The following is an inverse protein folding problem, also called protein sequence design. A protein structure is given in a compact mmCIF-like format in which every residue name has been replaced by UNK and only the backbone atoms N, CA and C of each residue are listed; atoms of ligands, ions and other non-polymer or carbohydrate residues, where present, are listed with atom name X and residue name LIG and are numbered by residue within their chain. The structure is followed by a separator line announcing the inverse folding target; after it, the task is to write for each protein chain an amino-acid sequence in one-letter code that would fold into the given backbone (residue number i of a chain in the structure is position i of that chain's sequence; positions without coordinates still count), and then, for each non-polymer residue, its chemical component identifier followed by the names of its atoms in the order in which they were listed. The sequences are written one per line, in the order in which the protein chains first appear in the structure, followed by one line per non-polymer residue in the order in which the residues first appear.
data_IF_266427959033
#
_entry.id   IF_266427959033
#
_cell.length_a   1.000
_cell.length_b   1.000
_cell.length_c   1.000
_cell.angle_alpha   90.00
_cell.angle_beta   90.00
_cell.angle_gamma   90.00
#
_symmetry.space_group_name_H-M   'P 1'
#
loop_
_entity.id
_entity.type
_entity.pdbx_description
1 polymer ?
#
# COMPACT_ATOMS: atom_id res chain seq x y z
N UNK A 1 62.07 8.24 49.60
CA UNK A 1 60.62 8.45 48.71
C UNK A 1 60.76 6.87 47.80
N UNK A 2 60.29 6.15 48.58
CA UNK A 2 58.47 6.40 48.61
C UNK A 2 57.75 6.02 47.73
N UNK A 3 56.72 5.16 47.30
CA UNK A 3 56.18 4.04 47.50
C UNK A 3 55.51 3.04 46.90
N UNK A 4 55.54 1.77 46.64
CA UNK A 4 54.26 1.06 46.33
C UNK A 4 53.65 0.96 47.16
N UNK A 5 51.95 1.04 46.55
CA UNK A 5 51.12 0.51 47.21
C UNK A 5 50.06 0.20 46.13
N UNK A 6 49.65 -1.22 45.74
CA UNK A 6 48.42 -1.94 45.93
C UNK A 6 47.09 -1.75 46.60
N UNK A 7 46.28 -1.99 45.53
CA UNK A 7 44.94 -2.11 45.79
C UNK A 7 43.94 -3.02 44.46
N UNK A 8 43.66 -4.55 45.09
CA UNK A 8 42.22 -4.97 45.60
C UNK A 8 41.21 -4.49 44.63
N UNK A 9 40.90 -5.75 44.84
CA UNK A 9 39.59 -6.45 43.96
C UNK A 9 38.73 -5.81 44.90
N UNK A 10 37.39 -6.01 44.24
CA UNK A 10 36.03 -5.96 44.74
C UNK A 10 35.31 -5.55 43.28
N UNK A 11 34.18 -6.77 43.20
CA UNK A 11 33.10 -6.68 41.93
C UNK A 11 31.94 -5.71 42.80
N UNK A 12 30.66 -5.42 41.74
CA UNK A 12 29.30 -5.03 42.05
C UNK A 12 28.86 -4.53 40.83
N UNK A 13 28.07 -5.77 40.16
CA UNK A 13 26.90 -5.48 39.22
C UNK A 13 26.01 -4.59 39.46
N UNK A 14 25.91 -3.63 38.60
CA UNK A 14 24.59 -2.25 38.21
C UNK A 14 24.06 -2.43 36.62
N UNK A 15 23.27 -3.16 36.66
CA UNK A 15 22.00 -2.61 36.22
C UNK A 15 21.31 -2.25 35.54
N UNK A 16 20.84 -2.72 34.33
CA UNK A 16 20.29 -2.21 32.94
C UNK A 16 18.74 -1.14 33.66
N UNK A 17 19.49 -0.17 32.84
CA UNK A 17 18.33 1.12 32.91
C UNK A 17 17.34 1.27 31.54
N UNK A 18 16.08 0.36 31.45
CA UNK A 18 15.07 0.49 30.55
C UNK A 18 14.28 0.28 31.56
N UNK A 19 13.31 1.80 31.36
CA UNK A 19 11.79 1.93 31.67
C UNK A 19 11.99 3.42 32.30
N UNK A 20 11.53 4.11 31.00
CA UNK A 20 10.44 5.09 31.06
C UNK A 20 9.88 5.38 29.57
N UNK A 21 8.11 4.50 29.63
CA UNK A 21 7.32 4.43 28.76
C UNK A 21 5.85 3.99 29.02
N UNK A 22 6.06 4.50 30.42
CA UNK A 22 4.10 4.19 30.80
C UNK A 22 4.22 5.53 31.89
N UNK A 23 3.02 6.33 31.33
CA UNK A 23 2.33 7.18 32.40
C UNK A 23 2.19 6.78 33.17
N UNK A 24 2.17 7.95 34.33
CA UNK A 24 2.01 7.70 35.68
C UNK A 24 0.46 6.84 36.49
N UNK A 25 -0.66 6.95 35.35
CA UNK A 25 -2.11 6.51 35.71
C UNK A 25 -1.64 5.15 35.26
N UNK A 26 -0.79 4.14 34.47
CA UNK A 26 -0.67 3.39 34.25
C UNK A 26 0.20 2.50 35.23
N UNK A 27 1.07 3.23 35.87
CA UNK A 27 1.85 2.31 37.33
C UNK A 27 1.02 2.31 38.25
N UNK A 28 -0.20 3.02 38.81
CA UNK A 28 -0.81 3.07 39.47
C UNK A 28 -1.81 1.62 39.39
N UNK A 29 -2.40 1.38 38.37
CA UNK A 29 -3.12 0.29 38.33
C UNK A 29 -2.27 -1.16 38.43
N UNK A 30 -1.18 -1.00 37.84
CA UNK A 30 -0.33 -2.53 38.27
C UNK A 30 0.11 -2.66 39.34
N UNK A 31 0.06 -1.54 40.27
CA UNK A 31 0.42 -1.71 41.58
C UNK A 31 -0.80 -2.33 42.19
N UNK A 32 -1.67 -1.18 41.85
CA UNK A 32 -3.14 -2.03 42.59
C UNK A 32 -3.34 -3.76 42.66
N UNK A 33 -3.04 -3.99 41.53
CA UNK A 33 -3.39 -4.82 41.20
C UNK A 33 -2.51 -6.16 41.74
N UNK A 34 -0.75 -5.44 41.85
CA UNK A 34 -0.14 -6.38 42.57
C UNK A 34 -0.36 -6.70 44.23
N UNK A 35 -1.23 -5.73 44.92
CA UNK A 35 -1.77 -5.35 46.11
C UNK A 35 -2.92 -6.58 46.43
N UNK A 36 -3.13 -7.15 45.09
CA UNK A 36 -4.60 -7.95 45.55
C UNK A 36 -4.23 -9.56 45.25
N UNK A 37 -3.00 -9.60 45.47
CA UNK A 37 -2.18 -11.31 45.11
C UNK A 37 -2.47 -11.24 43.89
N UNK A 38 -2.48 -10.51 42.31
CA UNK A 38 -2.58 -10.79 40.92
C UNK A 38 -0.78 -11.20 40.68
N UNK A 39 -0.19 -12.43 40.64
CA UNK A 39 0.68 -12.94 39.99
C UNK A 39 0.34 -13.30 38.72
N UNK A 40 0.86 -12.23 37.68
CA UNK A 40 0.56 -12.67 36.22
C UNK A 40 1.85 -13.91 36.06
N UNK A 41 0.88 -15.06 35.96
CA UNK A 41 2.19 -16.02 35.24
C UNK A 41 3.18 -15.93 34.02
N UNK A 42 3.75 -15.98 34.51
CA UNK A 42 5.10 -15.14 33.26
C UNK A 42 5.29 -16.60 32.46
N UNK A 43 4.53 -17.94 32.83
CA UNK A 43 5.09 -18.81 32.03
C UNK A 43 4.29 -18.68 31.00
N UNK A 44 2.95 -18.14 31.53
CA UNK A 44 1.83 -18.25 30.00
C UNK A 44 1.95 -16.69 29.06
N UNK A 45 2.92 -16.42 29.12
CA UNK A 45 3.62 -15.19 27.92
C UNK A 45 4.85 -16.04 27.46
N UNK A 46 5.78 -16.73 27.93
CA UNK A 46 6.83 -17.33 27.21
C UNK A 46 6.59 -18.35 26.20
N UNK A 47 5.38 -19.40 26.36
CA UNK A 47 4.60 -20.19 25.24
C UNK A 47 4.26 -19.43 24.06
N UNK A 48 4.23 -18.57 23.89
CA UNK A 48 3.80 -17.26 22.80
C UNK A 48 4.41 -16.48 21.65
N UNK A 49 5.55 -16.39 23.16
CA UNK A 49 6.79 -15.42 21.58
C UNK A 49 7.63 -16.58 21.08
N UNK A 50 7.39 -18.22 21.10
CA UNK A 50 8.17 -19.47 21.12
C UNK A 50 7.70 -19.69 19.04
N UNK A 51 7.16 -18.90 18.68
CA UNK A 51 6.60 -18.94 17.36
C UNK A 51 6.07 -17.60 16.80
N UNK A 52 7.43 -17.07 16.19
CA UNK A 52 7.02 -15.58 15.35
C UNK A 52 7.05 -16.60 14.14
N UNK A 53 5.84 -16.86 13.41
CA UNK A 53 5.84 -17.35 12.10
C UNK A 53 6.67 -15.96 11.13
N UNK A 54 7.80 -15.98 10.86
CA UNK A 54 8.15 -15.09 9.38
C UNK A 54 7.29 -14.63 8.81
N UNK A 55 6.79 -14.21 8.76
CA UNK A 55 5.18 -12.99 7.92
C UNK A 55 6.21 -12.71 6.48
N UNK A 56 6.87 -13.14 5.81
CA UNK A 56 7.04 -12.91 4.79
C UNK A 56 5.87 -12.16 3.31
N UNK A 57 6.20 -11.06 3.17
CA UNK A 57 5.31 -10.51 2.02
C UNK A 57 5.89 -10.99 0.69
N UNK A 58 5.05 -12.08 -0.75
CA UNK A 58 5.17 -12.01 -2.04
C UNK A 58 5.00 -11.10 -2.69
N UNK A 59 6.16 -11.31 -4.04
CA UNK A 59 5.72 -10.18 -4.77
C UNK A 59 4.65 -10.04 -5.41
N UNK A 60 3.56 -11.70 -5.63
CA UNK A 60 2.58 -11.47 -5.83
C UNK A 60 1.53 -10.70 -4.91
N UNK A 61 1.46 -10.49 -3.66
CA UNK A 61 0.82 -9.96 -2.29
C UNK A 61 0.86 -8.79 -2.75
N UNK A 62 2.46 -8.21 -2.62
CA UNK A 62 2.96 -6.62 -2.68
C UNK A 62 2.45 -6.30 -4.27
N UNK A 63 1.93 -7.00 -5.67
CA UNK A 63 1.53 -6.69 -6.36
C UNK A 63 0.18 -6.87 -7.09
N UNK A 64 -0.33 -7.66 -7.48
CA UNK A 64 -1.66 -8.50 -7.63
C UNK A 64 -2.38 -7.97 -6.92
N UNK A 65 -2.15 -8.77 -5.59
CA UNK A 65 -2.72 -8.87 -4.09
C UNK A 65 -2.70 -7.89 -3.64
N UNK A 66 -2.45 -6.39 -3.96
CA UNK A 66 -2.07 -5.14 -3.76
C UNK A 66 -3.25 -4.21 -4.16
N UNK A 67 -2.84 -4.73 -5.71
CA UNK A 67 -3.59 -3.50 -7.43
C UNK A 67 -4.63 -4.01 -7.28
N UNK A 68 -5.33 -5.20 -7.12
CA UNK A 68 -6.63 -5.86 -7.62
C UNK A 68 -7.69 -5.18 -6.50
N UNK A 69 -7.66 -5.44 -5.58
CA UNK A 69 -8.70 -4.33 -4.69
C UNK A 69 -8.73 -2.54 -4.66
N UNK A 70 -7.63 -2.41 -4.77
CA UNK A 70 -8.02 -0.90 -5.02
C UNK A 70 -8.26 -0.61 -6.37
N UNK A 71 -8.02 -0.87 -7.76
CA UNK A 71 -8.76 -1.17 -8.96
C UNK A 71 -9.99 -1.12 -8.37
N UNK A 72 -10.62 -2.17 -7.85
CA UNK A 72 -11.91 -2.33 -7.29
C UNK A 72 -12.76 -1.23 -6.58
N UNK A 73 -11.84 -0.63 -5.92
CA UNK A 73 -12.03 0.63 -5.13
C UNK A 73 -12.26 1.53 -5.95
N UNK A 74 -11.44 1.85 -6.87
CA UNK A 74 -11.53 3.14 -7.67
C UNK A 74 -12.52 3.28 -9.02
N UNK A 75 -13.03 1.76 -9.66
CA UNK A 75 -14.36 1.42 -9.61
C UNK A 75 -14.87 2.07 -9.16
N UNK A 76 -15.53 1.44 -7.96
CA UNK A 76 -16.65 1.36 -6.92
C UNK A 76 -16.80 3.66 -6.94
N UNK A 77 -15.81 4.52 -6.76
CA UNK A 77 -15.24 5.59 -7.00
C UNK A 77 -16.14 6.51 -8.14
N UNK A 78 -16.00 5.98 -9.06
CA UNK A 78 -16.23 6.04 -10.55
C UNK A 78 -17.43 6.25 -10.09
N UNK A 79 -18.16 5.06 -9.71
CA UNK A 79 -19.76 5.05 -9.89
C UNK A 79 -20.54 5.94 -8.98
N UNK A 80 -19.53 5.96 -7.65
CA UNK A 80 -20.48 7.54 -6.63
C UNK A 80 -20.27 8.81 -7.64
N UNK A 81 -19.40 8.50 -8.84
CA UNK A 81 -19.04 9.89 -9.80
C UNK A 81 -20.40 10.27 -10.27
N UNK A 82 -20.52 8.81 -11.11
CA UNK A 82 -21.83 9.00 -12.09
C UNK A 82 -22.91 9.50 -11.23
N UNK A 83 -23.54 8.53 -9.70
CA UNK A 83 -24.68 9.01 -9.31
C UNK A 83 -24.63 10.14 -8.86
N UNK A 84 -23.80 10.87 -8.61
CA UNK A 84 -23.42 12.46 -8.26
C UNK A 84 -23.20 13.05 -9.29
N UNK A 85 -23.46 12.78 -10.88
CA UNK A 85 -23.41 13.62 -11.92
C UNK A 85 -25.30 13.69 -11.94
N UNK A 86 -25.83 12.04 -11.57
CA UNK A 86 -27.20 12.17 -12.39
C UNK A 86 -27.91 12.81 -10.90
N UNK A 87 -27.60 12.91 -9.66
CA UNK A 87 -28.61 13.84 -9.14
C UNK A 87 -28.63 14.94 -9.23
N UNK A 88 -27.23 15.88 -9.57
CA UNK A 88 -27.35 17.02 -9.99
C UNK A 88 -27.41 17.30 -10.88
N UNK A 89 -27.99 16.68 -12.12
CA UNK A 89 -28.32 16.73 -13.08
C UNK A 89 -27.31 17.14 -13.67
N UNK A 90 -26.22 17.01 -14.35
CA UNK A 90 -25.21 17.47 -15.17
C UNK A 90 -24.07 15.90 -15.81
N UNK A 91 -23.74 16.44 -17.46
CA UNK A 91 -23.32 14.80 -17.82
C UNK A 91 -21.69 14.79 -16.68
N UNK A 92 -21.72 13.19 -16.47
CA UNK A 92 -20.47 12.95 -15.84
C UNK A 92 -19.72 12.71 -16.53
N UNK A 93 -18.96 12.81 -17.63
CA UNK A 93 -18.04 13.80 -18.69
C UNK A 93 -17.16 14.51 -18.13
N UNK A 94 -18.23 15.33 -17.37
CA UNK A 94 -17.89 16.75 -17.08
C UNK A 94 -16.35 16.28 -15.81
N UNK A 95 -16.91 15.64 -14.67
CA UNK A 95 -15.71 15.10 -13.96
C UNK A 95 -14.07 14.76 -14.28
N UNK A 96 -14.49 14.13 -15.75
CA UNK A 96 -13.41 13.19 -16.32
C UNK A 96 -12.10 14.37 -16.94
N UNK A 97 -12.62 15.65 -17.18
CA UNK A 97 -11.84 16.49 -17.57
C UNK A 97 -11.51 17.11 -16.33
N UNK A 98 -11.87 17.13 -14.65
CA UNK A 98 -11.07 17.71 -13.73
C UNK A 98 -9.73 17.37 -13.05
N UNK A 99 -9.32 18.41 -12.90
CA UNK A 99 -7.70 18.59 -12.72
C UNK A 99 -7.29 19.67 -11.16
N UNK A 100 -6.28 19.10 -10.47
CA UNK A 100 -5.71 19.51 -9.53
C UNK A 100 -5.30 20.97 -9.53
N UNK A 101 -4.22 20.94 -10.59
CA UNK A 101 -3.60 21.82 -10.87
C UNK A 101 -3.56 22.29 -12.92
N UNK A 102 -3.34 23.10 -13.50
CA UNK A 102 -3.10 23.33 -14.76
C UNK A 102 -2.45 22.26 -15.42
N UNK A 103 -1.27 22.27 -14.59
CA UNK A 103 -0.40 21.03 -15.48
C UNK A 103 -0.19 19.14 -15.01
N UNK A 104 -1.57 19.31 -14.10
CA UNK A 104 -1.65 18.27 -13.92
C UNK A 104 -2.73 17.12 -14.74
N UNK A 105 -2.46 15.96 -14.65
CA UNK A 105 -3.25 14.77 -15.28
C UNK A 105 -4.92 15.27 -14.72
N UNK A 106 -6.18 15.36 -15.48
CA UNK A 106 -7.09 15.20 -15.34
C UNK A 106 -7.54 13.62 -15.30
N UNK A 107 -8.65 13.70 -14.56
CA UNK A 107 -9.22 12.52 -13.87
C UNK A 107 -9.03 11.64 -14.41
N UNK A 108 -9.54 11.33 -16.20
CA UNK A 108 -9.46 10.43 -16.91
C UNK A 108 -8.29 9.29 -17.23
N UNK A 109 -7.15 10.27 -17.42
CA UNK A 109 -5.48 10.04 -17.08
C UNK A 109 -5.09 9.76 -15.94
N UNK A 110 -5.38 9.82 -15.08
CA UNK A 110 -5.03 9.56 -13.26
C UNK A 110 -5.56 8.18 -13.20
N UNK A 111 -6.98 7.91 -13.57
CA UNK A 111 -7.54 6.63 -13.75
C UNK A 111 -6.36 5.91 -14.89
N UNK A 112 -6.49 6.24 -16.04
CA UNK A 112 -5.31 5.87 -16.47
C UNK A 112 -4.12 5.32 -16.88
N UNK A 113 -3.19 6.13 -15.67
CA UNK A 113 -2.46 5.71 -15.16
C UNK A 113 -2.57 4.95 -13.97
N UNK A 114 -3.37 4.85 -13.37
CA UNK A 114 -2.99 3.95 -12.02
C UNK A 114 -3.24 2.04 -12.87
N UNK A 115 -4.75 2.45 -14.23
CA UNK A 115 -4.19 1.26 -14.41
C UNK A 115 -2.93 0.51 -15.44
N UNK A 116 -2.05 1.50 -16.11
CA UNK A 116 -0.96 0.96 -16.63
C UNK A 116 0.08 1.02 -15.65
N UNK A 117 -0.02 1.22 -14.32
CA UNK A 117 0.90 1.00 -13.49
C UNK A 117 0.62 -0.28 -12.59
N UNK A 118 -0.45 -0.63 -12.61
CA UNK A 118 -0.95 -1.86 -12.23
C UNK A 118 -0.85 -3.23 -13.20
N UNK A 119 -1.12 -3.03 -14.04
CA UNK A 119 -1.03 -3.68 -15.56
C UNK A 119 0.75 -3.61 -15.55
N UNK A 120 1.40 -2.73 -15.81
CA UNK A 120 2.86 -3.40 -16.48
C UNK A 120 3.68 -4.09 -15.91
N UNK A 121 3.72 -3.89 -14.18
CA UNK A 121 4.34 -4.01 -13.33
C UNK A 121 4.21 -5.66 -13.01
N UNK A 122 3.02 -6.01 -12.51
CA UNK A 122 3.34 -7.43 -13.01
C UNK A 122 2.74 -8.56 -14.24
N UNK A 123 3.13 -7.59 -15.25
CA UNK A 123 2.99 -8.15 -16.75
C UNK A 123 4.99 -8.97 -16.77
N UNK A 124 5.73 -7.27 -16.48
CA UNK A 124 7.10 -7.71 -16.51
C UNK A 124 7.73 -8.74 -15.33
N UNK A 125 6.77 -8.57 -13.83
CA UNK A 125 7.37 -9.64 -13.01
C UNK A 125 6.95 -11.05 -13.35
N UNK A 126 5.88 -11.24 -14.80
CA UNK A 126 5.94 -12.40 -14.79
C UNK A 126 6.22 -12.72 -16.43
N UNK A 127 7.42 -12.09 -16.76
CA UNK A 127 7.86 -12.22 -18.24
C UNK A 127 6.95 -12.39 -19.32
N UNK A 128 5.94 -11.43 -19.04
CA UNK A 128 4.26 -11.36 -20.04
C UNK A 128 4.82 -10.25 -20.73
N UNK A 129 4.09 -9.71 -22.03
CA UNK A 129 3.75 -8.77 -22.51
C UNK A 129 2.73 -8.11 -22.09
N UNK A 130 2.82 -7.08 -21.48
CA UNK A 130 1.52 -5.98 -21.08
C UNK A 130 0.43 -6.11 -21.97
N UNK A 131 -0.56 -5.93 -21.59
CA UNK A 131 -1.99 -5.78 -22.09
C UNK A 131 -2.28 -4.57 -22.93
N UNK A 132 -2.72 -4.88 -23.82
CA UNK A 132 -3.51 -3.78 -24.35
C UNK A 132 -3.95 -3.30 -24.20
N UNK A 133 -4.55 -2.19 -23.58
CA UNK A 133 -5.32 -1.68 -22.76
C UNK A 133 -6.17 -0.45 -23.45
N UNK A 134 -7.79 -0.90 -23.92
CA UNK A 134 -8.88 0.02 -24.46
C UNK A 134 -8.37 1.17 -24.41
N UNK A 135 -8.57 2.27 -25.70
CA UNK A 135 -8.43 3.98 -26.02
C UNK A 135 -8.80 4.38 -24.68
N UNK A 136 -7.86 5.09 -24.14
CA UNK A 136 -8.49 6.09 -23.59
C UNK A 136 -9.65 7.28 -23.46
N UNK A 137 -10.54 6.11 -23.81
CA UNK A 137 -12.29 7.19 -23.64
C UNK A 137 -12.31 8.15 -22.55
N UNK A 138 -12.86 9.20 -23.20
CA UNK A 138 -13.44 10.16 -21.88
C UNK A 138 -14.76 9.91 -21.82
N UNK A 139 -15.02 8.42 -20.99
CA UNK A 139 -16.37 8.10 -21.00
C UNK A 139 -16.25 7.40 -19.70
N UNK A 140 -17.40 7.51 -18.85
CA UNK A 140 -17.02 6.59 -17.33
C UNK A 140 -17.31 5.12 -18.29
N UNK A 141 -17.99 4.45 -18.90
CA UNK A 141 -17.96 3.08 -19.33
C UNK A 141 -16.79 2.89 -19.81
N UNK A 142 -15.97 3.65 -20.59
CA UNK A 142 -14.73 3.27 -21.33
C UNK A 142 -13.59 2.51 -20.35
N UNK A 143 -13.84 4.17 -19.36
CA UNK A 143 -12.93 4.02 -17.67
C UNK A 143 -12.97 2.64 -16.77
N UNK A 144 -14.37 2.40 -17.03
CA UNK A 144 -15.05 1.24 -16.09
C UNK A 144 -14.33 -0.11 -16.63
N UNK A 145 -14.30 -0.16 -18.41
CA UNK A 145 -13.85 -1.50 -18.99
C UNK A 145 -12.40 -1.45 -19.06
N UNK A 146 -11.81 -0.63 -18.46
CA UNK A 146 -10.19 -0.60 -18.87
C UNK A 146 -9.66 -0.56 -17.56
N UNK A 147 -10.59 -0.80 -16.62
CA UNK A 147 -10.24 -0.86 -15.09
C UNK A 147 -10.70 -2.79 -15.15
N UNK A 148 -11.86 -2.55 -15.85
CA UNK A 148 -12.26 -4.74 -15.08
C UNK A 148 -11.07 -5.12 -16.44
N UNK A 149 -10.93 -4.77 -17.68
CA UNK A 149 -9.54 -5.84 -18.27
C UNK A 149 -8.68 -5.29 -18.03
N UNK A 150 -8.18 -4.59 -16.51
CA UNK A 150 -6.54 -4.36 -16.20
C UNK A 150 -6.71 -5.63 -15.31
N UNK A 151 -8.02 -5.45 -14.35
CA UNK A 151 -7.68 -6.75 -13.41
C UNK A 151 -7.69 -8.33 -13.58
N UNK A 152 -8.80 -8.74 -15.05
CA UNK A 152 -8.76 -9.72 -15.38
C UNK A 152 -7.71 -10.02 -16.18
N UNK A 153 -7.11 -9.38 -16.70
CA UNK A 153 -5.37 -9.43 -16.61
C UNK A 153 -4.35 -9.76 -15.77
N UNK A 154 -4.58 -8.83 -15.11
CA UNK A 154 -3.49 -9.21 -14.10
C UNK A 154 -3.70 -10.64 -12.82
N UNK A 155 -4.83 -11.01 -12.67
CA UNK A 155 -5.29 -12.10 -11.96
C UNK A 155 -5.01 -13.24 -12.94
N UNK A 156 -4.96 -13.42 -14.35
CA UNK A 156 -4.63 -14.65 -15.13
C UNK A 156 -2.98 -14.46 -15.18
N UNK A 157 -2.16 -13.67 -14.28
CA UNK A 157 -0.54 -13.77 -14.68
C UNK A 157 -0.41 -15.33 -13.24
N UNK A 158 0.66 -15.99 -14.08
CA UNK A 158 1.03 -16.72 -13.15
C UNK A 158 2.11 -16.23 -12.14
N UNK A 159 1.28 -16.75 -10.67
CA UNK A 159 2.04 -16.45 -9.29
C UNK A 159 3.55 -16.44 -9.17
N UNK A 160 3.96 -18.11 -9.96
CA UNK A 160 4.72 -18.57 -9.39
C UNK A 160 6.29 -17.85 -10.12
N UNK A 161 6.09 -17.01 -11.17
CA UNK A 161 6.91 -16.24 -11.70
C UNK A 161 6.94 -14.84 -11.49
N UNK A 162 5.64 -14.11 -10.87
CA UNK A 162 5.88 -13.10 -10.50
C UNK A 162 6.84 -13.25 -8.96
N UNK A 163 6.62 -14.30 -8.41
CA UNK A 163 7.14 -14.09 -6.87
C UNK A 163 8.88 -14.83 -7.05
N UNK A 164 9.44 -15.37 -8.25
CA UNK A 164 10.23 -15.68 -8.22
C UNK A 164 11.43 -14.32 -8.84
N UNK A 165 10.19 -13.33 -9.21
CA UNK A 165 10.78 -12.31 -10.07
C UNK A 165 11.68 -10.80 -9.24
N UNK A 166 11.99 -11.45 -7.60
CA UNK A 166 12.30 -9.81 -7.24
C UNK A 166 13.88 -9.26 -7.97
N UNK A 167 14.45 -10.61 -7.96
CA UNK A 167 15.97 -9.76 -8.65
C UNK A 167 16.39 -10.00 -10.28
N UNK A 168 14.97 -10.02 -11.07
CA UNK A 168 15.04 -10.34 -12.43
C UNK A 168 15.41 -8.94 -12.94
N UNK A 169 15.84 -8.53 -14.06
CA UNK A 169 16.51 -7.21 -14.64
C UNK A 169 15.36 -6.78 -15.64
N UNK A 170 14.26 -5.95 -15.19
CA UNK A 170 13.22 -5.77 -16.09
C UNK A 170 13.10 -4.47 -16.40
N UNK A 171 12.85 -3.69 -17.78
CA UNK A 171 12.63 -2.79 -18.32
C UNK A 171 11.46 -1.95 -18.75
N UNK A 172 10.94 -0.71 -17.91
CA UNK A 172 9.93 0.17 -18.07
C UNK A 172 9.92 1.04 -18.88
N UNK A 173 9.46 0.57 -20.14
CA UNK A 173 9.12 1.54 -21.43
C UNK A 173 8.07 3.10 -21.39
N UNK A 174 8.83 3.82 -20.88
CA UNK A 174 8.07 5.07 -21.23
C UNK A 174 6.93 5.25 -22.35
N UNK A 175 6.21 6.35 -22.26
CA UNK A 175 5.10 6.52 -23.90
C UNK A 175 6.26 6.84 -24.68
N UNK A 176 7.25 8.22 -24.37
CA UNK A 176 8.25 8.25 -25.46
C UNK A 176 9.35 7.13 -26.02
N UNK A 177 8.81 6.01 -25.08
CA UNK A 177 9.83 5.03 -26.10
C UNK A 177 11.18 4.76 -25.33
N UNK A 178 11.49 5.80 -24.12
CA UNK A 178 12.60 5.56 -23.66
C UNK A 178 12.40 4.38 -22.46
N UNK A 179 13.66 3.41 -22.01
CA UNK A 179 13.69 2.15 -21.09
C UNK A 179 14.11 2.57 -20.08
N UNK A 180 13.38 2.12 -18.73
CA UNK A 180 13.80 2.36 -17.80
C UNK A 180 14.85 1.34 -16.77
N UNK A 181 15.76 0.82 -16.79
CA UNK A 181 16.43 -0.46 -15.95
C UNK A 181 15.78 -0.17 -14.58
N UNK A 182 15.37 -1.57 -13.94
CA UNK A 182 14.93 -2.24 -12.93
C UNK A 182 15.47 -3.19 -12.30
N UNK A 183 15.13 -3.85 -11.15
CA UNK A 183 15.12 -4.91 -10.67
C UNK A 183 13.48 -5.76 -10.53
N UNK A 184 12.86 -6.77 -10.46
CA UNK A 184 11.29 -6.84 -10.45
C UNK A 184 10.71 -6.43 -8.86
N UNK A 185 11.89 -5.83 -8.11
CA UNK A 185 11.75 -5.58 -6.66
C UNK A 185 11.81 -3.71 -6.91
N UNK A 186 12.59 -3.36 -7.61
CA UNK A 186 12.47 -1.79 -7.41
C UNK A 186 11.24 -1.33 -7.99
N UNK A 187 11.14 -2.38 -9.35
CA UNK A 187 10.10 -1.84 -10.59
C UNK A 187 9.01 -1.82 -9.47
N UNK A 188 8.93 -2.51 -8.74
CA UNK A 188 7.29 -2.71 -7.86
C UNK A 188 7.72 -1.77 -6.89
N UNK A 189 8.30 -1.79 -5.69
CA UNK A 189 8.03 -0.92 -4.77
C UNK A 189 8.51 0.13 -4.93
N UNK A 190 9.52 0.50 -5.50
CA UNK A 190 10.40 1.91 -5.43
C UNK A 190 9.40 2.89 -6.81
N UNK A 191 8.65 2.41 -7.34
CA UNK A 191 8.18 3.11 -9.26
C UNK A 191 7.02 2.58 -8.83
N UNK A 192 6.62 1.43 -9.12
CA UNK A 192 5.17 1.51 -9.24
C UNK A 192 3.87 1.23 -8.35
N UNK A 193 4.02 1.20 -7.55
CA UNK A 193 3.22 1.02 -6.17
C UNK A 193 3.56 2.42 -5.99
N UNK A 194 4.33 3.54 -5.56
CA UNK A 194 4.29 4.54 -5.45
C UNK A 194 3.64 5.22 -6.59
N UNK A 195 3.78 4.90 -7.87
CA UNK A 195 3.08 6.05 -8.62
C UNK A 195 1.82 5.43 -8.75
N UNK A 196 1.19 3.80 -8.48
CA UNK A 196 -0.16 3.40 -8.72
C UNK A 196 -0.94 4.64 -7.81
N UNK A 197 -0.83 4.47 -6.13
CA UNK A 197 -1.52 5.25 -5.25
C UNK A 197 -1.55 6.90 -5.45
N UNK A 198 -0.57 7.61 -6.02
CA UNK A 198 -0.33 8.26 -6.38
C UNK A 198 -1.84 8.71 -7.39
N UNK A 199 -1.91 8.36 -8.46
CA UNK A 199 -2.70 7.83 -9.11
C UNK A 199 -4.34 7.94 -8.62
N UNK A 200 -4.59 7.10 -8.13
CA UNK A 200 -5.53 6.31 -7.23
C UNK A 200 -5.73 7.37 -6.21
N UNK A 201 -4.97 7.93 -5.54
CA UNK A 201 -5.51 9.23 -4.52
C UNK A 201 -6.12 10.31 -5.20
N UNK A 202 -5.21 10.76 -6.42
CA UNK A 202 -5.49 12.03 -7.03
C UNK A 202 -6.64 11.81 -7.71
N UNK A 203 -7.20 10.59 -7.99
CA UNK A 203 -8.78 10.04 -8.94
C UNK A 203 -9.94 10.66 -7.61
N UNK A 204 -9.35 10.24 -6.30
CA UNK A 204 -10.10 10.45 -5.08
C UNK A 204 -10.60 11.82 -4.98
N UNK A 205 -9.42 12.52 -5.05
CA UNK A 205 -9.43 13.87 -4.37
C UNK A 205 -9.72 14.45 -5.22
N UNK A 206 -9.64 14.03 -6.84
CA UNK A 206 -10.69 14.94 -7.60
C UNK A 206 -12.34 14.93 -7.95
N UNK A 207 -12.68 13.41 -7.59
CA UNK A 207 -14.27 13.52 -7.58
C UNK A 207 -14.53 13.88 -6.03
N UNK A 208 -13.99 14.05 -4.80
CA UNK A 208 -14.11 14.40 -3.46
C UNK A 208 -13.85 15.96 -3.74
N UNK A 209 -13.47 16.61 -4.32
CA UNK A 209 -13.18 18.42 -4.93
C UNK A 209 -14.23 18.89 -5.53
N UNK A 210 -14.92 17.55 -6.57
CA UNK A 210 -16.21 17.76 -7.14
C UNK A 210 -17.38 17.90 -6.41
N UNK A 211 -17.46 17.79 -5.29
CA UNK A 211 -18.73 17.52 -4.52
C UNK A 211 -18.85 15.96 -4.00
N UNK A 212 -18.56 15.09 -5.19
CA UNK A 212 -18.81 13.74 -4.60
C UNK A 212 -18.56 12.87 -3.00
N UNK A 213 -19.65 13.04 -2.87
CA UNK A 213 -19.60 12.31 -1.33
C UNK A 213 -19.16 10.95 -0.69
N UNK A 214 -17.70 11.18 -0.96
CA UNK A 214 -16.77 9.57 -1.00
C UNK A 214 -16.26 10.23 0.94
N UNK A 215 -15.90 8.89 1.66
CA UNK A 215 -15.20 8.92 2.88
C UNK A 215 -14.12 7.89 2.57
N UNK A 216 -12.81 7.84 3.50
CA UNK A 216 -11.90 7.09 3.45
C UNK A 216 -12.13 5.86 3.01
N UNK A 217 -13.49 5.14 3.53
CA UNK A 217 -13.79 3.70 3.99
C UNK A 217 -13.69 3.21 1.96
N UNK A 218 -14.43 4.14 1.22
CA UNK A 218 -14.75 3.99 -0.10
C UNK A 218 -13.07 4.10 -0.78
N UNK A 219 -12.39 4.46 -0.22
CA UNK A 219 -10.72 4.17 -0.98
C UNK A 219 -9.71 3.75 -0.12
N UNK A 220 -10.25 2.78 0.56
CA UNK A 220 -9.58 1.64 1.63
C UNK A 220 -10.29 0.79 0.61
N UNK A 221 -11.91 0.45 1.23
CA UNK A 221 -12.21 -0.76 0.48
C UNK A 221 -13.12 -1.07 1.92
N UNK A 222 -13.72 -2.59 1.47
CA UNK A 222 -13.77 -3.38 2.56
C UNK A 222 -12.91 -3.88 3.20
N UNK A 223 -12.96 -4.26 5.12
CA UNK A 223 -11.63 -4.75 5.49
C UNK A 223 -11.76 -5.86 5.34
N UNK A 224 -11.00 -6.76 4.69
CA UNK A 224 -11.01 -8.15 4.76
C UNK A 224 -11.26 -8.71 6.40
N UNK A 225 -11.83 -9.64 7.04
CA UNK A 225 -11.62 -10.36 8.24
C UNK A 225 -11.26 -11.65 7.97
#
# INVERSE_FOLDING_TARGET
MGRKVHQQRHGQSRQESNGHLFSTQAQAVIVQLFRRGFRPDARRWRGRIERNPEVTISMYEASVGLFVPYLRNLSALLDKGVAYAETRKFNPAVLLGMRLAPNMYDLAQQVGEACRHATVAPALLAQREPVTLPALEHDMAGLQARIATSIEFIEGLPRAEIDAAAELNVFFRLKNGTELPFTGRTLLLTFSVPQFFFHVTTAYDLLRHAGVELVKRDFLGPRER
#
